data_IF_424718447622
#
_entry.id   IF_424718447622
#
_cell.length_a   1.000
_cell.length_b   1.000
_cell.length_c   1.000
_cell.angle_alpha   90.00
_cell.angle_beta   90.00
_cell.angle_gamma   90.00
#
_symmetry.space_group_name_H-M   'P 1'
#
loop_
_entity.id
_entity.type
_entity.pdbx_description
1 polymer ?
#
# COMPACT_ATOMS: atom_id res chain seq x y z
N UNK A 1 26.57 -31.16 46.75
CA UNK A 1 26.61 -31.31 45.38
C UNK A 1 24.92 -31.50 45.08
N UNK A 2 24.63 -33.00 45.19
CA UNK A 2 23.19 -33.17 44.59
C UNK A 2 22.19 -32.32 45.57
N UNK A 3 22.15 -31.28 46.79
CA UNK A 3 21.30 -30.62 47.04
C UNK A 3 21.22 -29.38 45.75
N UNK A 4 22.34 -28.85 45.44
CA UNK A 4 22.10 -27.85 44.32
C UNK A 4 21.38 -28.10 43.72
N UNK A 5 21.34 -29.00 42.70
CA UNK A 5 21.27 -30.23 41.59
C UNK A 5 19.33 -29.80 41.65
N UNK A 6 19.41 -30.32 42.65
CA UNK A 6 17.51 -30.60 43.33
C UNK A 6 17.28 -29.06 43.23
N UNK A 7 17.61 -27.87 43.68
CA UNK A 7 17.23 -26.91 43.76
C UNK A 7 16.92 -26.15 42.27
N UNK A 8 17.77 -26.41 41.25
CA UNK A 8 17.84 -25.89 39.35
C UNK A 8 17.09 -26.83 39.14
N UNK A 9 16.71 -27.86 39.18
CA UNK A 9 15.40 -28.77 38.71
C UNK A 9 14.15 -28.02 38.97
N UNK A 10 13.98 -27.97 41.02
CA UNK A 10 12.52 -27.39 40.69
C UNK A 10 12.51 -25.67 40.23
N UNK A 11 13.27 -25.25 40.63
CA UNK A 11 13.67 -23.80 39.72
C UNK A 11 13.09 -23.61 38.09
N UNK A 12 13.18 -24.68 37.34
CA UNK A 12 12.53 -24.67 35.98
C UNK A 12 11.32 -24.69 36.01
N UNK A 13 10.74 -25.25 36.46
CA UNK A 13 8.68 -25.88 36.08
C UNK A 13 8.07 -24.67 36.30
N UNK A 14 8.99 -23.71 36.12
CA UNK A 14 7.40 -22.23 36.50
C UNK A 14 6.74 -21.58 35.33
N UNK A 15 6.84 -22.90 33.92
CA UNK A 15 6.48 -21.26 32.76
C UNK A 15 4.97 -22.48 32.60
N UNK A 16 4.49 -22.89 33.05
CA UNK A 16 2.80 -23.67 32.52
C UNK A 16 1.94 -22.36 32.34
N UNK A 17 2.08 -21.46 31.16
CA UNK A 17 0.73 -20.39 31.15
C UNK A 17 -0.65 -21.41 30.77
N UNK A 18 -1.41 -21.41 31.46
CA UNK A 18 -2.73 -22.13 31.66
C UNK A 18 -3.37 -20.72 30.74
N UNK A 19 -4.10 -21.08 29.67
CA UNK A 19 -5.35 -19.98 28.92
C UNK A 19 -6.45 -20.59 28.66
N UNK A 20 -7.42 -19.52 29.74
CA UNK A 20 -8.63 -20.51 29.18
C UNK A 20 -9.41 -19.73 27.61
N UNK A 21 -10.21 -20.71 27.23
CA UNK A 21 -10.73 -20.63 25.96
C UNK A 21 -11.16 -18.85 25.20
N UNK A 22 -11.51 -17.98 26.29
CA UNK A 22 -11.45 -16.56 25.95
C UNK A 22 -10.72 -15.96 25.69
N UNK A 23 -9.69 -16.32 26.85
CA UNK A 23 -8.39 -15.78 26.79
C UNK A 23 -7.37 -15.79 25.13
N UNK A 24 -7.60 -17.43 24.68
CA UNK A 24 -7.11 -17.96 23.98
C UNK A 24 -7.73 -16.99 22.58
N UNK A 25 -8.74 -17.14 22.26
CA UNK A 25 -9.69 -16.35 21.30
C UNK A 25 -9.12 -14.55 21.75
N UNK A 26 -9.16 -13.71 22.56
CA UNK A 26 -8.39 -12.33 22.81
C UNK A 26 -7.01 -12.36 21.90
N UNK A 27 -6.22 -13.63 22.38
CA UNK A 27 -4.70 -13.24 21.84
C UNK A 27 -4.77 -13.89 20.53
N UNK A 28 -5.25 -14.44 20.38
CA UNK A 28 -5.64 -15.01 18.42
C UNK A 28 -5.87 -13.56 17.58
N UNK A 29 -6.55 -13.07 18.33
CA UNK A 29 -7.45 -11.24 17.67
C UNK A 29 -6.21 -10.63 17.47
N UNK A 30 -5.25 -10.58 18.81
CA UNK A 30 -4.13 -9.86 18.33
C UNK A 30 -2.76 -10.55 18.11
N UNK A 31 -3.04 -11.36 17.18
CA UNK A 31 -1.77 -12.06 16.87
C UNK A 31 -1.40 -11.50 15.41
N UNK A 32 0.12 -11.73 15.35
CA UNK A 32 0.33 -10.91 14.07
C UNK A 32 -0.04 -11.46 13.09
N UNK A 33 -0.04 -12.99 12.88
CA UNK A 33 -0.26 -13.26 11.21
C UNK A 33 -1.97 -12.97 10.79
N UNK A 34 -2.98 -12.81 11.73
CA UNK A 34 -4.72 -12.56 11.77
C UNK A 34 -4.51 -10.92 11.21
N UNK A 35 -3.45 -9.85 11.80
CA UNK A 35 -3.39 -8.54 11.25
C UNK A 35 -2.80 -8.96 10.21
N UNK A 36 -1.79 -9.67 9.49
CA UNK A 36 -1.37 -9.60 8.45
C UNK A 36 -2.31 -9.59 7.26
N UNK A 37 -3.18 -10.91 7.53
CA UNK A 37 -3.85 -11.13 6.43
C UNK A 37 -4.93 -10.09 6.33
N UNK A 38 -5.49 -9.43 7.68
CA UNK A 38 -6.34 -8.56 7.37
C UNK A 38 -5.82 -6.88 6.48
N UNK A 39 -4.93 -7.04 6.95
CA UNK A 39 -4.12 -5.94 5.89
C UNK A 39 -3.75 -6.28 4.72
N UNK A 40 -3.62 -7.51 4.46
CA UNK A 40 -2.82 -7.99 3.02
C UNK A 40 -5.17 -8.10 2.22
N UNK A 41 -5.59 -8.31 3.22
CA UNK A 41 -7.23 -7.99 2.24
C UNK A 41 -7.65 -6.56 2.36
N UNK A 42 -7.48 -5.61 2.88
CA UNK A 42 -7.64 -4.37 2.53
C UNK A 42 -6.80 -4.04 1.58
N UNK A 43 -5.28 -4.20 1.70
CA UNK A 43 -4.53 -3.95 0.09
C UNK A 43 -5.11 -4.23 -1.37
N UNK A 44 -5.77 -6.21 -0.96
CA UNK A 44 -6.69 -6.08 -1.71
C UNK A 44 -7.67 -5.33 -2.60
N UNK A 45 -8.20 -4.93 -1.75
CA UNK A 45 -9.80 -4.07 -2.05
C UNK A 45 -9.25 -2.62 -2.60
N UNK A 46 -8.44 -2.29 -2.50
CA UNK A 46 -7.67 -1.01 -2.31
C UNK A 46 -7.35 -1.00 -3.98
N UNK A 47 -6.06 -2.10 -4.51
CA UNK A 47 -6.18 -2.62 -5.26
C UNK A 47 -7.13 -2.59 -6.74
N UNK A 48 -8.16 -3.51 -6.22
CA UNK A 48 -8.85 -3.72 -6.78
C UNK A 48 -9.73 -2.15 -7.44
N UNK A 49 -9.93 -1.49 -6.49
CA UNK A 49 -10.97 -0.09 -6.20
C UNK A 49 -9.47 1.01 -7.41
N UNK A 50 -8.19 0.87 -7.33
CA UNK A 50 -7.09 1.63 -8.05
C UNK A 50 -7.40 0.97 -9.62
N UNK A 51 -7.45 -0.36 -9.81
CA UNK A 51 -7.50 -0.97 -11.07
C UNK A 51 -8.96 -0.94 -11.79
N UNK A 52 -10.20 -0.65 -11.14
CA UNK A 52 -11.23 -0.64 -11.84
C UNK A 52 -11.68 1.10 -11.87
N UNK A 53 -11.20 2.16 -10.50
CA UNK A 53 -11.21 3.30 -11.37
C UNK A 53 -11.03 3.42 -12.61
N UNK A 54 -11.70 4.72 -13.30
CA UNK A 54 -11.42 4.69 -14.86
C UNK A 54 -10.32 5.99 -14.73
N UNK A 55 -9.37 5.51 -13.58
CA UNK A 55 -8.22 6.79 -13.48
C UNK A 55 -9.07 8.15 -13.58
N UNK A 56 -8.65 8.71 -12.16
CA UNK A 56 -8.48 10.10 -12.13
C UNK A 56 -8.00 11.18 -12.98
N UNK A 57 -8.69 12.23 -12.89
CA UNK A 57 -8.02 13.63 -13.83
C UNK A 57 -7.26 14.15 -13.53
N UNK A 58 -6.31 14.04 -14.26
CA UNK A 58 -4.39 14.06 -14.33
C UNK A 58 -4.72 15.92 -14.31
N UNK A 59 -4.43 16.87 -13.86
CA UNK A 59 -4.12 18.03 -14.31
C UNK A 59 -2.71 18.51 -13.95
N UNK A 60 -1.99 18.90 -15.25
CA UNK A 60 -0.71 18.90 -15.54
C UNK A 60 -0.18 20.56 -15.52
N UNK A 61 0.71 20.97 -14.78
CA UNK A 61 0.98 22.32 -14.85
C UNK A 61 2.18 22.24 -15.65
N UNK A 62 2.80 23.03 -16.35
CA UNK A 62 4.49 22.97 -17.27
C UNK A 62 4.83 24.09 -17.45
N UNK A 63 5.84 24.81 -16.84
CA UNK A 63 6.38 26.08 -17.47
C UNK A 63 7.17 25.44 -18.91
N UNK A 64 7.48 26.09 -19.77
CA UNK A 64 8.34 25.68 -20.97
C UNK A 64 8.98 26.91 -21.46
N UNK A 65 10.21 27.09 -21.40
CA UNK A 65 10.97 28.20 -21.79
C UNK A 65 11.74 27.16 -23.41
N UNK A 66 11.71 27.78 -24.12
CA UNK A 66 12.29 27.41 -25.55
C UNK A 66 13.33 28.42 -26.21
N UNK A 67 14.52 28.10 -25.58
CA UNK A 67 15.50 29.16 -26.08
C UNK A 67 15.54 28.63 -28.06
N UNK A 68 15.68 29.62 -28.37
CA UNK A 68 16.15 29.46 -30.07
C UNK A 68 17.34 29.69 -30.01
N UNK A 69 18.11 28.74 -30.53
CA UNK A 69 19.86 29.07 -31.04
C UNK A 69 19.98 29.93 -31.93
N UNK A 70 19.90 31.15 -31.68
CA UNK A 70 19.86 32.32 -32.70
C UNK A 70 20.49 33.79 -31.69
N UNK A 71 21.63 34.29 -32.12
CA UNK A 71 22.35 35.00 -31.85
C UNK A 71 21.48 36.65 -32.53
N UNK A 72 20.02 36.37 -32.97
CA UNK A 72 19.77 37.75 -33.07
C UNK A 72 19.16 38.40 -31.87
N UNK A 73 19.28 39.34 -31.38
CA UNK A 73 18.60 40.40 -30.53
C UNK A 73 17.24 40.73 -30.87
N UNK A 74 16.60 40.30 -31.53
CA UNK A 74 15.27 40.72 -31.73
C UNK A 74 14.08 39.84 -31.97
N UNK A 75 14.44 38.49 -30.86
CA UNK A 75 13.66 37.47 -30.49
C UNK A 75 13.39 37.20 -29.25
N UNK A 76 12.44 37.64 -29.00
CA UNK A 76 11.74 37.12 -27.47
C UNK A 76 11.55 35.42 -27.17
N UNK A 77 12.03 35.51 -26.06
CA UNK A 77 12.14 33.35 -25.91
C UNK A 77 10.17 33.13 -25.72
N UNK A 78 10.86 32.20 -26.49
CA UNK A 78 8.37 31.48 -26.41
C UNK A 78 8.48 31.09 -24.82
N UNK A 79 8.34 31.71 -24.04
CA UNK A 79 8.13 31.57 -22.57
C UNK A 79 6.89 31.27 -22.54
N UNK A 80 6.18 30.15 -21.73
CA UNK A 80 4.76 30.19 -22.14
C UNK A 80 4.28 29.22 -20.59
N UNK A 81 3.38 28.91 -19.65
CA UNK A 81 2.58 28.51 -18.53
C UNK A 81 1.53 27.45 -19.24
N UNK A 82 2.20 26.30 -19.25
CA UNK A 82 0.93 25.20 -20.08
C UNK A 82 -0.12 24.54 -18.78
N UNK A 83 -1.08 24.57 -18.75
CA UNK A 83 -2.13 24.05 -18.01
C UNK A 83 -3.22 22.91 -18.68
N UNK A 84 -3.24 21.60 -18.17
CA UNK A 84 -3.73 20.91 -19.51
C UNK A 84 -4.62 19.51 -18.30
N UNK A 85 -5.56 19.66 -18.47
CA UNK A 85 -6.27 18.53 -18.05
C UNK A 85 -6.75 17.06 -18.77
N UNK A 86 -6.22 16.13 -18.46
CA UNK A 86 -6.10 14.62 -18.90
C UNK A 86 -6.99 13.82 -18.34
N UNK A 87 -8.27 13.30 -19.04
CA UNK A 87 -8.92 11.90 -18.37
C UNK A 87 -8.30 11.09 -19.58
N UNK A 88 -8.70 9.53 -19.24
CA UNK A 88 -8.50 8.60 -19.89
C UNK A 88 -9.87 8.12 -19.63
N UNK A 89 -10.23 8.45 -21.04
CA UNK A 89 -11.79 7.43 -20.98
C UNK A 89 -11.61 5.90 -21.93
N UNK A 90 -12.13 4.79 -21.01
CA UNK A 90 -11.68 3.48 -21.61
C UNK A 90 -13.36 3.41 -22.20
N UNK A 91 -13.70 3.08 -22.97
CA UNK A 91 -14.80 2.99 -24.02
C UNK A 91 -15.23 1.21 -24.13
N UNK A 92 -14.57 0.75 -23.20
CA UNK A 92 -14.98 -1.21 -22.72
C UNK A 92 -14.52 -1.29 -21.83
N UNK A 93 -13.92 -0.67 -20.93
CA UNK A 93 -13.46 -1.64 -19.86
C UNK A 93 -14.60 -2.11 -18.37
N UNK A 94 -15.38 -1.46 -18.33
CA UNK A 94 -16.32 -1.40 -16.96
C UNK A 94 -16.69 -2.88 -16.71
N UNK A 95 -16.64 -3.90 -17.66
CA UNK A 95 -17.48 -5.18 -17.26
C UNK A 95 -15.89 -6.10 -17.69
N UNK A 96 -15.39 -5.89 -18.49
CA UNK A 96 -13.77 -6.67 -19.15
C UNK A 96 -13.31 -6.82 -18.01
N UNK A 97 -12.94 -6.12 -16.80
CA UNK A 97 -11.58 -5.90 -15.96
C UNK A 97 -12.44 -6.54 -14.57
N UNK A 98 -13.30 -6.78 -13.99
CA UNK A 98 -13.62 -7.21 -13.21
C UNK A 98 -13.51 -8.84 -12.92
N UNK A 99 -13.75 -9.26 -13.93
CA UNK A 99 -13.25 -10.69 -14.07
C UNK A 99 -11.92 -10.83 -14.24
N UNK A 100 -11.12 -10.22 -14.44
CA UNK A 100 -9.49 -10.13 -14.47
C UNK A 100 -8.90 -9.61 -12.62
N UNK A 101 -9.99 -8.75 -12.16
CA UNK A 101 -9.24 -8.46 -10.98
C UNK A 101 -9.66 -8.87 -9.60
N UNK A 102 -10.27 -10.06 -9.62
CA UNK A 102 -10.52 -11.00 -8.71
C UNK A 102 -9.53 -12.76 -8.93
N UNK A 103 -9.16 -12.92 -9.83
CA UNK A 103 -8.02 -13.90 -10.45
C UNK A 103 -6.72 -13.63 -10.67
#
# INVERSE_FOLDING_TARGET
MIKLFVVIFLSGCFETKAMTFAQAIKALHSHESVDSVRLKSKALDKEAESRGSWGDPKFKIAAKNFPKDSLKDDQTPMSGIEMGVSQKIALTTKYGNLESSFF
#
